data_IF_477302585505
#
_entry.id   IF_477302585505
#
_cell.length_a   1.000
_cell.length_b   1.000
_cell.length_c   1.000
_cell.angle_alpha   90.00
_cell.angle_beta   90.00
_cell.angle_gamma   90.00
#
_symmetry.space_group_name_H-M   'P 1'
#
loop_
_entity.id
_entity.type
_entity.pdbx_description
1 polymer ?
#
# COMPACT_ATOMS: atom_id res chain seq x y z
N UNK A 1 -21.81 -6.51 -30.02
CA UNK A 1 -22.19 -6.27 -28.55
C UNK A 1 -20.31 -6.77 -28.15
N UNK A 2 -19.62 -5.65 -27.90
CA UNK A 2 -18.17 -5.88 -26.25
C UNK A 2 -18.31 -5.06 -25.34
N UNK A 3 -18.04 -6.20 -24.82
CA UNK A 3 -18.18 -6.04 -23.24
C UNK A 3 -17.14 -4.96 -22.73
N UNK A 4 -17.42 -3.82 -21.93
CA UNK A 4 -16.38 -2.51 -21.57
C UNK A 4 -15.34 -3.78 -20.81
N UNK A 5 -13.90 -3.43 -21.33
CA UNK A 5 -12.97 -4.41 -20.59
C UNK A 5 -12.54 -3.14 -18.89
N UNK A 6 -13.07 -4.10 -18.39
CA UNK A 6 -13.03 -3.75 -17.06
C UNK A 6 -12.06 -4.46 -15.86
N UNK A 7 -10.64 -4.95 -16.89
CA UNK A 7 -10.05 -5.79 -15.91
C UNK A 7 -8.97 -5.07 -16.11
N UNK A 8 -8.39 -4.18 -16.69
CA UNK A 8 -6.73 -3.09 -16.75
C UNK A 8 -7.42 -2.28 -15.18
N UNK A 9 -7.82 -2.21 -14.47
CA UNK A 9 -7.71 -1.72 -13.31
C UNK A 9 -7.10 -2.66 -12.32
N UNK A 10 -5.28 -2.88 -12.74
CA UNK A 10 -4.96 -3.25 -12.27
C UNK A 10 -4.92 -3.05 -11.10
N UNK A 11 -5.36 -3.71 -9.79
CA UNK A 11 -5.73 -3.17 -8.50
C UNK A 11 -3.92 -3.02 -8.06
N UNK A 12 -4.32 -1.46 -7.79
CA UNK A 12 -2.95 -1.14 -7.36
C UNK A 12 -2.42 -1.87 -6.27
N UNK A 13 -1.26 -1.37 -6.12
CA UNK A 13 -0.13 -2.41 -5.15
C UNK A 13 -0.68 -1.88 -3.96
N UNK A 14 -0.71 -3.02 -3.29
CA UNK A 14 -1.78 -2.86 -1.82
C UNK A 14 -3.54 -2.86 -1.99
N UNK A 15 -3.49 -2.79 -2.81
CA UNK A 15 -5.27 -2.85 -3.10
C UNK A 15 -6.39 -3.85 -1.96
N UNK A 16 -5.68 -3.15 -0.49
CA UNK A 16 -6.23 -4.03 0.51
C UNK A 16 -7.85 -3.99 0.15
N UNK A 17 -8.86 -3.31 -0.24
CA UNK A 17 -9.78 -3.85 -0.33
C UNK A 17 -10.28 -4.66 -1.43
N UNK A 18 -10.10 -4.73 -2.40
CA UNK A 18 -10.21 -5.58 -3.50
C UNK A 18 -9.53 -7.14 -2.64
N UNK A 19 -8.49 -7.12 -1.81
CA UNK A 19 -8.26 -8.41 -1.26
C UNK A 19 -9.02 -8.99 -0.08
N UNK A 20 -9.64 -7.89 0.01
CA UNK A 20 -11.33 -8.28 1.17
C UNK A 20 -12.68 -8.65 0.66
N UNK A 21 -12.53 -8.46 -0.58
CA UNK A 21 -13.96 -8.72 -1.62
C UNK A 21 -13.21 -10.72 -1.69
N UNK A 22 -12.36 -11.06 -1.75
CA UNK A 22 -12.14 -12.55 -2.11
C UNK A 22 -11.54 -13.17 -0.94
N UNK A 23 -10.76 -12.17 0.07
CA UNK A 23 -10.88 -13.06 1.60
C UNK A 23 -11.55 -12.51 2.98
N UNK A 24 -13.23 -13.03 3.04
CA UNK A 24 -13.78 -13.15 4.05
C UNK A 24 -13.37 -12.85 5.59
N UNK A 25 -11.97 -13.09 5.90
CA UNK A 25 -11.82 -13.22 7.02
C UNK A 25 -10.43 -12.17 7.31
N UNK A 26 -10.25 -11.51 5.85
CA UNK A 26 -9.59 -10.49 6.09
C UNK A 26 -10.25 -8.80 6.58
N UNK A 27 -10.26 -8.42 7.49
CA UNK A 27 -10.60 -6.76 7.73
C UNK A 27 -10.10 -6.08 7.34
N UNK A 28 -10.66 -5.03 6.33
CA UNK A 28 -9.48 -4.21 5.86
C UNK A 28 -9.41 -2.77 6.54
N UNK A 29 -10.01 -2.78 7.99
CA UNK A 29 -10.02 -1.80 8.11
C UNK A 29 -8.85 -1.64 9.72
N UNK A 30 -8.89 -3.22 9.68
CA UNK A 30 -7.84 -3.12 10.69
C UNK A 30 -6.42 -4.37 9.95
N UNK A 31 -6.26 -4.17 8.77
CA UNK A 31 -5.20 -4.29 7.68
C UNK A 31 -4.30 -3.72 8.12
N UNK A 32 -3.10 -4.18 8.73
CA UNK A 32 -1.90 -3.41 8.86
C UNK A 32 -1.02 -4.10 8.09
N UNK A 33 -0.46 -3.24 7.13
CA UNK A 33 1.26 -3.60 6.25
C UNK A 33 2.18 -3.52 6.66
N UNK A 34 2.30 -4.67 7.69
CA UNK A 34 4.41 -4.40 8.45
C UNK A 34 5.43 -4.72 6.96
N UNK A 35 5.21 -4.83 6.23
CA UNK A 35 6.17 -4.27 5.05
C UNK A 35 6.78 -2.92 4.44
N UNK A 36 5.29 -2.74 3.88
CA UNK A 36 5.12 -1.47 4.16
C UNK A 36 5.91 -0.55 5.28
N UNK A 37 5.17 -0.85 6.47
CA UNK A 37 6.08 -0.01 7.36
C UNK A 37 7.43 -0.39 7.23
N UNK A 38 7.94 -1.49 7.45
CA UNK A 38 9.53 -1.60 7.73
C UNK A 38 10.45 -0.64 6.63
N UNK A 39 9.96 -1.20 5.42
CA UNK A 39 10.71 -0.40 4.16
C UNK A 39 10.30 1.25 4.05
N UNK A 40 9.28 1.46 4.71
CA UNK A 40 9.50 2.94 5.04
C UNK A 40 10.78 3.51 5.98
N UNK A 41 10.93 2.48 6.92
CA UNK A 41 11.94 2.98 8.21
C UNK A 41 12.92 2.43 7.84
N UNK A 42 13.68 1.93 6.77
CA UNK A 42 14.68 1.42 6.52
C UNK A 42 14.93 2.71 5.46
N UNK A 43 13.94 2.79 4.77
CA UNK A 43 14.20 4.20 3.62
C UNK A 43 14.48 5.30 4.66
N UNK A 44 13.81 5.93 5.75
CA UNK A 44 13.83 6.74 6.67
C UNK A 44 15.70 7.03 7.28
N UNK A 45 16.30 5.94 7.31
CA UNK A 45 17.81 5.57 7.55
C UNK A 45 18.58 5.38 6.65
N UNK A 46 17.89 5.23 5.83
CA UNK A 46 19.05 5.14 4.28
C UNK A 46 19.39 6.47 4.17
N UNK A 47 18.18 7.87 3.81
CA UNK A 47 18.50 9.16 3.16
C UNK A 47 17.73 9.89 4.18
N UNK A 48 18.63 9.97 5.33
CA UNK A 48 18.14 11.22 6.39
C UNK A 48 18.08 12.66 6.13
N UNK A 49 18.52 13.20 4.74
CA UNK A 49 18.56 14.12 4.49
C UNK A 49 17.46 14.88 3.82
N UNK A 50 17.00 13.58 2.81
CA UNK A 50 16.11 13.41 2.04
C UNK A 50 14.47 13.16 3.39
N UNK A 51 14.74 12.48 4.35
CA UNK A 51 13.89 12.76 4.85
C UNK A 51 13.16 13.70 5.88
N UNK A 52 14.22 14.43 6.47
CA UNK A 52 14.17 16.07 7.01
C UNK A 52 13.96 16.77 6.09
N UNK A 53 14.12 16.95 4.86
CA UNK A 53 13.72 17.83 3.91
C UNK A 53 12.07 17.52 4.28
N UNK A 54 11.45 16.63 3.61
CA UNK A 54 10.56 16.36 3.55
C UNK A 54 9.65 16.09 5.01
N UNK A 55 10.06 16.01 5.85
CA UNK A 55 9.44 16.28 7.16
C UNK A 55 9.09 15.43 7.73
N UNK A 56 9.64 13.80 7.67
CA UNK A 56 9.10 12.53 7.19
C UNK A 56 9.80 12.02 8.71
N UNK A 57 11.20 13.05 9.08
CA UNK A 57 12.09 12.54 10.78
C UNK A 57 11.92 13.93 11.31
N UNK A 58 11.02 13.70 12.62
CA UNK A 58 11.69 14.52 13.60
C UNK A 58 12.77 14.49 14.44
#
# INVERSE_FOLDING_TARGET
MNAPDTDERLSQPNDVIGLAQHLPALDPERYVDEQARRAYVDALDKWPVLAKLMGLRG
#
